data_IF_239415112209
#
_entry.id   IF_239415112209
#
_cell.length_a   1.000
_cell.length_b   1.000
_cell.length_c   1.000
_cell.angle_alpha   90.00
_cell.angle_beta   90.00
_cell.angle_gamma   90.00
#
_symmetry.space_group_name_H-M   'P 1'
#
loop_
_entity.id
_entity.type
_entity.pdbx_description
1 polymer ?
#
# COMPACT_ATOMS: atom_id res chain seq x y z
N UNK A 1 -21.65 4.96 -13.22
CA UNK A 1 -21.30 5.64 -11.77
C UNK A 1 -20.10 5.58 -11.65
N UNK A 2 -19.51 3.98 -11.86
CA UNK A 2 -18.32 3.03 -11.02
C UNK A 2 -17.04 3.51 -12.06
N UNK A 3 -17.13 3.64 -13.48
CA UNK A 3 -16.28 4.92 -14.38
C UNK A 3 -15.79 6.25 -13.75
N UNK A 4 -17.21 6.90 -13.51
CA UNK A 4 -16.94 8.45 -13.42
C UNK A 4 -15.84 8.33 -11.65
N UNK A 5 -16.39 7.20 -10.30
CA UNK A 5 -15.16 7.31 -9.66
C UNK A 5 -14.20 6.81 -9.88
N UNK A 6 -13.81 6.23 -10.86
CA UNK A 6 -12.68 5.34 -11.00
C UNK A 6 -11.58 7.12 -11.52
N UNK A 7 -12.04 7.29 -13.23
CA UNK A 7 -11.79 8.30 -13.45
C UNK A 7 -11.74 10.04 -12.07
N UNK A 8 -12.36 9.96 -11.44
CA UNK A 8 -12.08 11.23 -10.34
C UNK A 8 -11.08 10.30 -9.59
N UNK A 9 -11.12 9.02 -9.61
CA UNK A 9 -9.30 8.56 -8.32
C UNK A 9 -8.36 8.99 -9.44
N UNK A 10 -8.16 8.77 -10.34
CA UNK A 10 -7.57 8.59 -11.20
C UNK A 10 -6.97 10.11 -11.51
N UNK A 11 -7.70 10.95 -11.93
CA UNK A 11 -7.42 12.20 -12.19
C UNK A 11 -7.03 13.01 -10.91
N UNK A 12 -7.35 12.63 -9.32
CA UNK A 12 -6.58 13.09 -8.19
C UNK A 12 -5.40 12.48 -8.71
N UNK A 13 -5.17 11.49 -8.37
CA UNK A 13 -4.04 10.52 -8.33
C UNK A 13 -3.28 10.99 -9.17
N UNK A 14 -3.48 11.65 -10.26
CA UNK A 14 -2.37 12.12 -11.18
C UNK A 14 -2.05 13.76 -10.81
N UNK A 15 -2.56 14.32 -10.33
CA UNK A 15 -3.14 16.21 -9.60
C UNK A 15 -1.95 15.55 -8.98
N UNK A 16 -2.26 14.83 -7.62
CA UNK A 16 -1.21 14.48 -6.97
C UNK A 16 0.23 14.87 -7.40
N UNK A 17 0.39 13.44 -8.02
CA UNK A 17 1.72 13.24 -8.79
C UNK A 17 2.33 14.76 -8.96
N UNK A 18 1.68 15.62 -9.97
CA UNK A 18 2.25 16.57 -9.98
C UNK A 18 2.84 18.14 -9.01
N UNK A 19 2.03 17.64 -8.00
CA UNK A 19 1.83 18.52 -6.82
C UNK A 19 2.73 18.11 -5.64
N UNK A 20 3.45 16.73 -6.09
CA UNK A 20 4.63 16.26 -4.71
C UNK A 20 5.71 17.08 -4.27
N UNK A 21 6.10 18.42 -5.58
CA UNK A 21 7.03 19.16 -5.11
C UNK A 21 6.51 20.24 -4.18
N UNK A 22 5.34 20.40 -4.41
CA UNK A 22 4.79 21.68 -3.79
C UNK A 22 5.01 21.47 -1.96
N UNK A 23 4.69 22.73 -1.58
CA UNK A 23 4.78 22.68 0.07
C UNK A 23 3.53 21.62 0.31
N UNK A 24 3.52 21.23 1.36
CA UNK A 24 2.76 20.71 2.36
C UNK A 24 1.19 21.90 2.70
N UNK A 25 0.19 21.46 1.87
CA UNK A 25 -1.42 22.04 2.25
C UNK A 25 -2.50 21.44 2.56
N UNK A 26 -3.43 22.23 3.02
CA UNK A 26 -4.52 21.57 2.91
C UNK A 26 -5.31 20.88 1.69
N UNK A 27 -5.58 21.94 0.70
CA UNK A 27 -5.34 21.15 -0.83
C UNK A 27 -4.74 19.88 -1.06
N UNK A 28 -3.86 19.78 -1.27
CA UNK A 28 -2.79 18.74 -1.57
C UNK A 28 -3.28 17.46 -0.76
N UNK A 29 -3.09 17.71 0.29
CA UNK A 29 -3.89 16.92 1.07
C UNK A 29 -5.22 16.23 0.91
N UNK A 30 -5.95 16.97 0.87
CA UNK A 30 -7.40 16.81 0.44
C UNK A 30 -7.29 15.93 -1.21
N UNK A 31 -6.96 16.09 -2.18
CA UNK A 31 -6.24 15.59 -3.48
C UNK A 31 -5.80 14.37 -3.02
N UNK A 32 -5.12 14.02 -2.22
CA UNK A 32 -3.93 12.75 -1.87
C UNK A 32 -5.02 11.76 -1.69
N UNK A 33 -5.87 12.01 -0.27
CA UNK A 33 -6.86 11.41 0.45
C UNK A 33 -8.13 11.07 -0.56
N UNK A 34 -8.67 12.24 -1.11
CA UNK A 34 -9.44 12.24 -2.02
C UNK A 34 -9.24 11.14 -3.47
N UNK A 35 -7.83 10.75 -3.75
CA UNK A 35 -7.62 9.68 -4.49
C UNK A 35 -7.96 8.01 -4.62
N UNK A 36 -7.50 8.02 -3.36
CA UNK A 36 -8.03 6.55 -2.37
C UNK A 36 -9.58 6.82 -1.63
N UNK A 37 -10.09 7.62 -1.29
CA UNK A 37 -11.68 7.74 -1.27
C UNK A 37 -11.95 6.82 -2.45
N UNK A 38 -11.71 7.72 -3.85
CA UNK A 38 -12.58 7.63 -4.95
C UNK A 38 -12.89 6.28 -5.07
N UNK A 39 -11.41 5.40 -4.94
CA UNK A 39 -11.01 3.76 -5.07
C UNK A 39 -11.56 2.99 -4.22
N UNK A 40 -12.23 3.57 -3.03
CA UNK A 40 -13.04 3.18 -1.60
C UNK A 40 -14.33 3.02 -2.75
N UNK A 41 -15.07 4.07 -2.69
CA UNK A 41 -16.15 4.41 -3.30
C UNK A 41 -16.11 3.45 -4.53
N UNK A 42 -15.71 3.56 -5.47
CA UNK A 42 -15.72 3.11 -6.73
C UNK A 42 -15.77 1.25 -6.30
N UNK A 43 -14.96 0.82 -5.76
CA UNK A 43 -15.25 -0.48 -5.18
C UNK A 43 -16.95 -0.63 -4.17
N UNK A 44 -16.66 0.14 -3.49
CA UNK A 44 -17.81 -0.10 -2.86
C UNK A 44 -19.72 -0.27 -4.16
N UNK A 45 -19.43 0.47 -5.08
CA UNK A 45 -20.50 0.94 -6.04
C UNK A 45 -20.27 -0.60 -7.45
N UNK A 46 -19.05 -0.88 -7.21
CA UNK A 46 -18.59 -1.73 -7.90
C UNK A 46 -19.67 -3.69 -7.09
N UNK A 47 -20.39 -3.58 -6.33
CA UNK A 47 -20.19 -4.82 -5.50
C UNK A 47 -18.71 -5.36 -4.86
N UNK A 48 -18.21 -4.81 -5.03
CA UNK A 48 -16.48 -5.37 -4.04
C UNK A 48 -16.84 -5.94 -2.32
N UNK A 49 -16.44 -6.82 -2.10
CA UNK A 49 -16.25 -7.60 -1.07
C UNK A 49 -15.65 -6.27 0.45
N UNK A 50 -16.77 -6.11 1.10
CA UNK A 50 -16.31 -5.07 2.54
C UNK A 50 -15.07 -5.10 3.04
N UNK A 51 -14.45 -5.79 2.99
CA UNK A 51 -13.09 -5.94 3.32
C UNK A 51 -12.02 -5.34 2.40
N UNK A 52 -12.01 -5.43 1.17
CA UNK A 52 -11.70 -4.50 0.32
C UNK A 52 -12.07 -3.07 0.38
N UNK A 53 -13.24 -2.68 0.42
CA UNK A 53 -13.63 -1.42 1.00
C UNK A 53 -12.99 -0.64 1.97
N UNK A 54 -13.14 -1.65 3.20
CA UNK A 54 -12.32 -1.52 4.32
C UNK A 54 -10.76 -1.17 4.26
N UNK A 55 -10.31 -2.06 3.86
CA UNK A 55 -8.36 -1.49 3.45
C UNK A 55 -8.38 -0.04 2.70
N UNK A 56 -9.11 -0.17 1.72
CA UNK A 56 -9.15 1.29 0.90
C UNK A 56 -9.15 1.94 1.82
N UNK A 57 -10.61 2.61 2.67
CA UNK A 57 -11.07 3.34 3.57
C UNK A 57 -10.15 3.68 4.39
N UNK A 58 -9.06 2.32 5.24
CA UNK A 58 -8.16 2.61 6.05
C UNK A 58 -6.90 3.22 5.47
N UNK A 59 -6.34 3.17 3.83
CA UNK A 59 -5.51 3.63 3.57
C UNK A 59 -5.92 4.89 2.91
N UNK A 60 -6.97 5.51 2.94
CA UNK A 60 -6.77 7.07 2.74
C UNK A 60 -7.29 7.76 3.92
N UNK A 61 -6.98 6.83 5.26
CA UNK A 61 -6.89 7.49 6.36
C UNK A 61 -5.35 7.94 6.93
N UNK A 62 -4.74 6.62 6.30
CA UNK A 62 -3.29 6.95 6.45
C UNK A 62 -2.55 8.02 5.40
N UNK A 63 -3.44 8.24 4.19
CA UNK A 63 -3.21 9.22 3.22
C UNK A 63 -3.10 10.85 3.96
N UNK A 64 -4.69 10.76 4.72
CA UNK A 64 -4.40 11.58 5.46
C UNK A 64 -3.77 12.19 6.93
N UNK A 65 -3.54 10.99 7.54
CA UNK A 65 -2.37 11.77 8.40
C UNK A 65 -1.06 11.41 7.98
N UNK A 66 -0.06 10.79 7.13
CA UNK A 66 0.82 10.94 6.64
C UNK A 66 0.91 12.74 6.22
N UNK A 67 -0.05 12.88 5.56
CA UNK A 67 -0.23 14.43 5.12
C UNK A 67 0.04 15.23 5.92
N UNK A 68 0.42 15.34 7.19
CA UNK A 68 0.01 15.87 8.81
C UNK A 68 1.37 16.19 9.26
N UNK A 69 1.76 16.83 9.50
CA UNK A 69 3.47 17.36 10.40
C UNK A 69 3.43 16.72 11.52
N UNK A 70 4.69 16.28 12.18
CA UNK A 70 4.09 15.59 13.64
C UNK A 70 4.75 14.46 13.61
N UNK A 71 4.73 13.68 14.56
CA UNK A 71 5.62 12.53 14.58
C UNK A 71 3.90 11.52 14.94
N UNK A 72 3.16 12.29 16.14
CA UNK A 72 2.08 11.51 16.29
C UNK A 72 1.00 11.63 14.93
N UNK A 73 1.01 12.31 14.39
CA UNK A 73 0.13 12.33 12.71
C UNK A 73 1.16 11.24 11.92
N UNK A 74 2.20 10.75 11.78
CA UNK A 74 3.16 10.06 11.09
C UNK A 74 2.63 8.41 11.87
N UNK A 75 2.63 8.59 13.12
CA UNK A 75 1.85 6.83 13.97
C UNK A 75 0.95 6.86 13.46
N UNK A 76 -0.03 7.54 13.55
CA UNK A 76 -1.49 7.37 13.33
C UNK A 76 -1.23 6.85 11.42
N UNK A 77 -0.76 7.27 10.68
CA UNK A 77 -1.00 6.87 9.76
C UNK A 77 -0.30 5.63 9.57
N UNK A 78 0.62 5.13 9.94
CA UNK A 78 1.54 4.00 10.29
C UNK A 78 -0.01 2.72 10.83
N UNK A 79 0.01 3.32 11.87
CA UNK A 79 -1.54 2.11 12.22
C UNK A 79 -2.55 2.05 11.29
N UNK A 80 -3.04 3.05 10.81
CA UNK A 80 -4.26 3.03 9.55
C UNK A 80 -3.92 2.04 8.27
N UNK A 81 -2.39 2.23 8.26
CA UNK A 81 -2.02 1.54 6.83
C UNK A 81 -1.73 -0.16 7.53
N UNK A 82 -1.01 -0.17 9.05
CA UNK A 82 -1.34 -1.57 9.21
C UNK A 82 -2.45 -2.25 9.21
N UNK A 83 -3.46 -1.43 9.97
CA UNK A 83 -5.10 -1.81 9.46
C UNK A 83 -5.57 -2.30 8.09
N UNK A 84 -5.30 -1.17 7.21
CA UNK A 84 -5.37 -2.09 6.15
C UNK A 84 -4.93 -3.08 5.23
N UNK A 85 -3.22 -3.48 5.67
CA UNK A 85 -3.07 -4.29 5.61
C UNK A 85 -3.13 -5.84 5.69
N UNK A 86 -3.92 -5.77 7.51
CA UNK A 86 -4.84 -6.54 8.08
C UNK A 86 -5.81 -6.79 7.49
N UNK A 87 -6.23 -6.02 6.87
CA UNK A 87 -8.01 -5.74 6.31
C UNK A 87 -7.64 -6.87 4.65
N UNK A 88 -6.14 -6.50 4.17
CA UNK A 88 -6.01 -7.04 2.88
C UNK A 88 -5.75 -8.34 3.25
N UNK A 89 -5.47 -8.53 4.22
CA UNK A 89 -4.84 -10.24 4.66
C UNK A 89 -6.38 -11.23 4.65
N UNK A 90 -6.88 -10.58 5.62
CA UNK A 90 -8.33 -11.15 5.68
C UNK A 90 -9.09 -11.09 4.56
N UNK A 91 -8.94 -10.12 3.39
CA UNK A 91 -9.63 -10.34 2.42
C UNK A 91 -8.99 -11.74 1.43
N UNK A 92 -7.47 -11.16 1.14
CA UNK A 92 -7.19 -12.45 0.55
C UNK A 92 -6.94 -13.89 1.08
N UNK A 93 -7.09 -14.21 2.15
CA UNK A 93 -7.48 -15.22 2.98
C UNK A 93 -8.54 -15.77 2.76
N UNK A 94 -9.78 -15.04 2.63
CA UNK A 94 -11.08 -15.77 2.18
C UNK A 94 -11.51 -15.68 0.42
N UNK A 95 -10.50 -15.44 0.13
CA UNK A 95 -11.01 -15.37 -1.84
C UNK A 95 -10.83 -16.86 -1.77
N UNK A 96 -11.57 -16.64 -3.21
CA UNK A 96 -12.05 -18.68 -3.59
C UNK A 96 -10.58 -18.57 -4.21
N UNK A 97 -10.08 -20.27 -3.86
CA UNK A 97 -8.96 -21.10 -4.55
C UNK A 97 -7.63 -20.15 -3.69
N UNK A 98 -7.70 -19.34 -2.70
CA UNK A 98 -6.36 -18.94 -1.74
C UNK A 98 -6.03 -20.21 -1.27
N UNK A 99 -4.67 -20.36 -1.55
CA UNK A 99 -3.63 -21.81 -0.60
C UNK A 99 -4.45 -22.54 -1.20
N UNK A 100 -4.79 -22.74 -2.65
CA UNK A 100 -5.08 -24.20 -3.12
C UNK A 100 -3.87 -24.41 -4.38
N UNK A 101 -2.25 -24.90 -3.79
CA UNK A 101 -1.11 -24.85 -4.13
C UNK A 101 -0.58 -26.21 -4.47
N UNK A 102 -1.78 -27.16 -5.33
CA UNK A 102 -1.37 -28.14 -5.60
C UNK A 102 0.08 -28.35 -5.96
N UNK A 103 0.23 -27.26 -7.27
CA UNK A 103 1.62 -26.71 -7.88
C UNK A 103 1.64 -25.69 -7.75
N UNK A 104 2.18 -24.78 -6.74
CA UNK A 104 2.30 -23.42 -6.82
C UNK A 104 3.55 -22.93 -7.58
N UNK A 105 4.08 -23.18 -8.66
CA UNK A 105 5.13 -23.31 -8.82
C UNK A 105 6.27 -22.61 -8.62
N UNK A 106 7.66 -22.80 -9.09
CA UNK A 106 9.29 -21.79 -8.58
C UNK A 106 8.72 -20.06 -8.06
N UNK A 107 7.59 -19.75 -8.60
CA UNK A 107 8.13 -18.18 -8.43
C UNK A 107 7.30 -17.76 -7.38
N UNK A 108 6.72 -18.28 -6.80
CA UNK A 108 5.55 -18.75 -5.27
C UNK A 108 6.69 -18.79 -4.12
N UNK A 109 7.66 -19.55 -4.32
CA UNK A 109 8.61 -20.17 -3.57
C UNK A 109 9.51 -19.05 -3.29
N UNK A 110 9.89 -18.65 -4.60
CA UNK A 110 11.10 -17.41 -4.70
C UNK A 110 10.64 -15.96 -3.79
N UNK A 111 9.52 -15.92 -4.03
CA UNK A 111 8.71 -14.99 -3.40
C UNK A 111 8.66 -14.80 -1.76
N UNK A 112 8.13 -16.20 -1.37
CA UNK A 112 7.88 -16.86 0.14
C UNK A 112 9.67 -16.20 0.40
N UNK A 113 10.47 -16.81 0.27
CA UNK A 113 12.02 -16.68 0.08
C UNK A 113 12.31 -15.39 0.53
N UNK A 114 11.88 -14.67 -0.63
CA UNK A 114 12.81 -13.55 -0.65
C UNK A 114 11.54 -12.58 0.62
N UNK A 115 10.66 -12.61 0.86
CA UNK A 115 9.86 -11.66 2.08
C UNK A 115 10.78 -12.34 3.35
N UNK A 116 10.53 -13.62 3.44
CA UNK A 116 11.17 -14.33 4.75
C UNK A 116 12.59 -13.54 4.50
N UNK A 117 13.30 -13.15 3.78
CA UNK A 117 14.85 -12.53 3.84
C UNK A 117 14.70 -10.97 3.90
N UNK A 118 13.56 -10.68 3.55
CA UNK A 118 13.24 -8.74 3.14
C UNK A 118 13.05 -8.91 4.86
N UNK A 119 12.43 -9.41 5.32
CA UNK A 119 11.86 -8.79 6.85
C UNK A 119 12.55 -8.58 7.91
N UNK A 120 13.95 -9.54 8.28
CA UNK A 120 14.83 -9.99 9.06
C UNK A 120 16.05 -9.07 8.23
N UNK A 121 16.32 -8.46 7.53
CA UNK A 121 17.38 -8.04 6.68
C UNK A 121 16.93 -6.41 7.42
N UNK A 122 15.83 -6.34 7.37
CA UNK A 122 15.33 -4.44 7.82
C UNK A 122 15.92 -4.47 9.30
N UNK A 123 16.46 -5.01 10.01
CA UNK A 123 17.08 -5.36 11.23
C UNK A 123 18.25 -4.92 10.98
N UNK A 124 18.88 -4.90 9.92
CA UNK A 124 20.70 -4.22 9.54
C UNK A 124 20.34 -3.14 8.60
N UNK A 125 19.67 -3.10 7.67
CA UNK A 125 19.35 -1.25 6.94
C UNK A 125 18.46 -0.53 7.19
N UNK A 126 17.31 -1.07 8.29
CA UNK A 126 16.07 0.36 8.39
C UNK A 126 16.28 0.35 9.96
N UNK A 127 16.06 -0.46 10.80
CA UNK A 127 16.06 -0.19 12.29
C UNK A 127 17.18 0.83 13.11
N UNK A 128 17.86 0.48 12.90
CA UNK A 128 19.34 1.50 13.30
C UNK A 128 19.07 2.65 13.10
N UNK A 129 17.69 3.57 12.35
CA UNK A 129 17.59 4.90 11.82
C UNK A 129 16.38 5.05 12.51
N UNK A 130 15.69 4.31 12.95
CA UNK A 130 14.46 4.38 13.27
C UNK A 130 13.75 5.13 14.94
N UNK A 131 14.75 4.90 15.58
CA UNK A 131 14.66 6.01 17.07
C UNK A 131 13.70 5.28 17.56
N UNK A 132 13.06 6.12 18.68
CA UNK A 132 11.70 5.65 19.59
C UNK A 132 10.75 4.78 18.21
N UNK A 133 10.63 4.79 16.50
CA UNK A 133 9.79 4.55 16.17
C UNK A 133 9.87 3.25 15.86
N UNK A 134 11.28 2.28 16.39
CA UNK A 134 11.58 0.87 16.34
C UNK A 134 10.87 -0.21 16.31
N UNK A 135 9.84 -0.34 17.43
CA UNK A 135 8.97 -1.09 17.79
C UNK A 135 7.67 -0.65 16.84
N UNK A 136 6.91 0.31 16.67
CA UNK A 136 5.94 0.54 15.49
C UNK A 136 6.31 0.26 14.25
N UNK A 137 8.01 0.75 13.58
CA UNK A 137 8.00 -0.16 12.52
C UNK A 137 8.34 -1.85 12.28
N UNK A 138 8.90 -2.50 13.27
CA UNK A 138 8.94 -4.09 13.57
C UNK A 138 7.70 -4.08 12.81
N UNK A 139 6.52 -3.94 13.78
CA UNK A 139 4.91 -4.82 13.75
C UNK A 139 4.54 -4.32 12.66
N UNK A 140 5.08 -2.84 11.55
CA UNK A 140 4.39 -2.86 10.44
C UNK A 140 5.07 -3.70 9.57
N UNK A 141 6.43 -3.75 9.59
CA UNK A 141 7.23 -4.77 8.73
C UNK A 141 6.87 -5.86 8.53
N UNK A 142 6.48 -6.73 9.48
CA UNK A 142 5.56 -8.05 10.11
C UNK A 142 4.37 -7.78 9.15
N UNK A 143 3.70 -7.10 9.28
CA UNK A 143 1.91 -7.02 9.28
C UNK A 143 2.17 -6.94 7.32
N UNK A 144 2.74 -5.94 6.81
CA UNK A 144 2.98 -5.83 5.44
C UNK A 144 3.63 -6.95 4.47
N UNK A 145 4.72 -7.71 5.27
CA UNK A 145 5.47 -8.68 4.88
C UNK A 145 3.96 -10.21 4.62
N UNK A 146 3.09 -10.26 5.95
CA UNK A 146 2.05 -11.42 5.86
C UNK A 146 1.41 -10.88 5.03
N UNK A 147 0.99 -9.46 4.65
CA UNK A 147 -0.40 -8.99 3.66
C UNK A 147 0.57 -9.68 2.17
N UNK A 148 1.91 -9.47 1.82
CA UNK A 148 2.58 -10.08 0.48
C UNK A 148 2.72 -11.37 0.46
N UNK A 149 2.99 -11.99 1.90
CA UNK A 149 2.67 -13.53 1.46
C UNK A 149 1.50 -13.93 1.36
N UNK A 150 0.19 -13.58 1.94
CA UNK A 150 -1.61 -13.93 1.44
C UNK A 150 -1.43 -13.57 0.05
N UNK A 151 -0.73 -12.85 -0.44
CA UNK A 151 -0.98 -12.11 -2.12
C UNK A 151 -0.07 -13.34 -2.55
N UNK A 152 0.65 -13.92 -2.65
CA UNK A 152 1.57 -14.78 -3.03
C UNK A 152 0.89 -15.95 -3.41
N UNK A 153 0.16 -16.64 -2.43
CA UNK A 153 -0.87 -17.45 -2.20
C UNK A 153 -2.26 -17.79 -2.82
N UNK A 154 -2.50 -16.45 -3.66
CA UNK A 154 -3.84 -16.00 -4.40
C UNK A 154 -4.10 -17.10 -5.59
N UNK A 155 -5.06 -17.81 -6.02
CA UNK A 155 -5.22 -18.16 -7.20
C UNK A 155 -4.97 -17.48 -8.62
N UNK A 156 -4.17 -17.88 -10.01
CA UNK A 156 -4.39 -17.05 -10.49
C UNK A 156 -5.60 -16.15 -11.44
N UNK A 157 -6.94 -16.27 -10.83
CA UNK A 157 -7.88 -15.19 -11.08
C UNK A 157 -7.23 -13.88 -10.40
N UNK A 158 -6.83 -14.08 -9.65
CA UNK A 158 -6.56 -12.83 -9.10
C UNK A 158 -4.75 -12.05 -9.15
N UNK A 159 -4.66 -12.67 -10.25
CA UNK A 159 -3.23 -12.19 -10.27
C UNK A 159 -2.52 -10.94 -10.48
N UNK A 160 -4.01 -9.75 -10.65
CA UNK A 160 -4.24 -8.46 -10.52
C UNK A 160 -3.64 -7.44 -9.08
N UNK A 161 -4.82 -8.78 -8.32
CA UNK A 161 -4.48 -7.98 -7.03
C UNK A 161 -2.99 -8.34 -6.47
N UNK A 162 -2.76 -9.60 -6.79
CA UNK A 162 -1.03 -9.90 -6.60
C UNK A 162 0.09 -9.02 -7.20
N UNK A 163 -0.04 -8.46 -8.34
CA UNK A 163 0.79 -7.52 -8.68
C UNK A 163 0.75 -6.33 -7.95
N UNK A 164 -0.53 -5.57 -7.37
CA UNK A 164 -1.16 -4.77 -6.84
C UNK A 164 -0.43 -4.70 -4.86
N UNK A 165 -0.76 -5.76 -4.78
CA UNK A 165 -0.02 -6.21 -3.59
C UNK A 165 1.64 -5.88 -3.68
N UNK A 166 2.11 -6.28 -4.31
CA UNK A 166 3.62 -6.26 -4.63
C UNK A 166 4.09 -4.61 -5.11
N UNK A 167 3.33 -4.02 -5.80
CA UNK A 167 3.59 -2.91 -6.24
C UNK A 167 3.38 -1.75 -4.77
N UNK A 168 2.25 -2.47 -3.92
CA UNK A 168 1.83 -1.70 -2.78
C UNK A 168 3.44 -1.73 -1.67
N UNK A 169 3.99 -3.34 -1.57
CA UNK A 169 4.93 -3.81 -0.62
C UNK A 169 6.40 -2.82 -1.05
N UNK A 170 6.72 -2.99 -2.79
CA UNK A 170 7.86 -1.98 -3.38
C UNK A 170 7.56 -0.91 -2.49
N UNK A 171 6.37 0.21 -2.62
CA UNK A 171 6.33 1.51 -2.35
C UNK A 171 6.91 2.00 -0.81
N UNK A 172 6.12 0.78 -0.26
CA UNK A 172 6.50 1.09 1.05
C UNK A 172 7.75 1.13 1.46
N UNK A 173 8.74 -0.33 1.25
CA UNK A 173 10.43 -0.40 0.87
C UNK A 173 10.51 1.05 0.45
N UNK A 174 10.54 1.55 -0.47
CA UNK A 174 11.22 2.91 -0.29
C UNK A 174 10.64 4.18 -0.01
N UNK A 175 9.45 4.28 0.57
CA UNK A 175 8.91 4.96 1.40
C UNK A 175 9.80 4.96 2.64
N UNK A 176 10.03 3.80 2.93
CA UNK A 176 10.72 3.79 4.83
C UNK A 176 12.25 4.27 4.16
N UNK A 177 13.26 3.77 3.22
CA UNK A 177 14.35 4.56 3.16
C UNK A 177 14.23 5.89 2.81
N UNK A 178 13.28 6.57 1.71
CA UNK A 178 12.69 8.18 1.73
C UNK A 178 12.98 8.46 3.27
N UNK A 179 12.14 8.07 4.07
CA UNK A 179 11.83 8.46 5.62
C UNK A 179 13.15 8.46 6.40
N UNK A 180 13.67 7.32 6.42
CA UNK A 180 14.58 7.24 7.25
C UNK A 180 15.92 7.33 6.72
N UNK A 181 16.67 7.02 5.85
CA UNK A 181 17.90 6.95 4.98
C UNK A 181 18.22 8.24 4.47
N UNK A 182 17.15 8.87 3.69
CA UNK A 182 17.64 9.68 2.31
C UNK A 182 17.46 11.42 3.26
N UNK A 183 18.44 12.19 3.16
CA UNK A 183 18.24 13.60 3.71
C UNK A 183 17.27 14.30 2.80
N UNK A 184 16.30 14.96 3.24
CA UNK A 184 14.99 15.89 3.37
C UNK A 184 15.93 16.67 1.96
N UNK A 185 15.13 17.13 0.46
CA UNK A 185 15.51 18.23 -0.58
C UNK A 185 16.59 17.39 -1.07
N UNK A 186 17.20 16.19 -1.23
CA UNK A 186 18.17 15.53 -2.29
C UNK A 186 17.17 15.07 -3.35
N UNK A 187 18.15 15.36 -4.50
CA UNK A 187 17.48 14.73 -5.98
C UNK A 187 16.80 13.16 -5.36
N UNK A 188 17.92 12.65 -4.77
CA UNK A 188 17.64 10.94 -4.42
C UNK A 188 16.06 11.00 -3.74
N UNK A 189 15.91 11.73 -2.59
CA UNK A 189 14.59 11.79 -1.63
C UNK A 189 13.37 12.10 -2.68
N UNK A 190 13.63 13.58 -3.52
CA UNK A 190 12.77 13.61 -4.46
C UNK A 190 12.34 12.70 -4.99
N UNK A 191 13.19 12.03 -5.97
CA UNK A 191 12.84 10.93 -6.77
C UNK A 191 12.04 9.27 -6.41
N UNK A 192 12.42 9.29 -5.23
CA UNK A 192 12.14 8.50 -3.95
C UNK A 192 10.48 8.45 -3.90
N UNK A 193 10.05 9.84 -3.60
CA UNK A 193 8.82 10.21 -2.99
C UNK A 193 7.94 9.78 -4.73
N UNK A 194 8.75 10.50 -5.58
CA UNK A 194 8.11 10.80 -7.32
C UNK A 194 7.51 8.96 -7.69
N UNK A 195 7.90 7.97 -7.07
CA UNK A 195 8.05 6.45 -7.37
C UNK A 195 7.04 5.65 -6.24
N UNK A 196 7.15 6.25 -5.02
CA UNK A 196 6.07 6.00 -4.16
C UNK A 196 4.79 6.31 -4.40
N UNK A 197 4.16 7.02 -4.80
CA UNK A 197 3.13 7.55 -5.37
C UNK A 197 2.09 6.86 -6.28
N UNK A 198 2.61 6.64 -7.50
CA UNK A 198 2.51 5.47 -8.34
C UNK A 198 2.48 4.25 -8.33
N UNK A 199 3.31 3.82 -7.49
CA UNK A 199 3.48 2.50 -6.90
C UNK A 199 2.44 1.91 -5.79
N UNK A 200 2.12 2.82 -5.05
CA UNK A 200 0.87 3.09 -4.06
C UNK A 200 -0.23 3.22 -4.22
N UNK A 201 -0.41 4.22 -4.91
CA UNK A 201 -2.05 4.47 -5.61
C UNK A 201 -2.31 3.40 -6.83
N UNK A 202 -1.28 3.41 -7.69
CA UNK A 202 -1.95 2.26 -8.56
C UNK A 202 -1.72 0.66 -7.92
N UNK A 203 -1.01 0.59 -7.30
CA UNK A 203 -0.94 -1.24 -6.36
C UNK A 203 -2.37 -1.14 -6.14
N UNK A 204 -2.83 -0.06 -5.06
CA UNK A 204 -4.50 -0.43 -4.76
C UNK A 204 -5.51 -0.23 -5.48
N UNK A 205 -5.03 0.12 -7.07
CA UNK A 205 -6.23 0.44 -7.64
C UNK A 205 -6.06 -1.07 -8.42
N UNK A 206 -4.55 -1.48 -8.67
CA UNK A 206 -4.66 -2.88 -9.22
C UNK A 206 -5.49 -4.20 -8.09
N UNK A 207 -5.16 -3.72 -6.76
CA UNK A 207 -6.10 -4.92 -5.92
C UNK A 207 -7.28 -4.64 -6.27
N UNK A 208 -8.12 -3.48 -6.30
CA UNK A 208 -9.13 -3.24 -6.53
C UNK A 208 -9.91 -3.82 -7.30
N UNK A 209 -9.31 -3.97 -9.21
CA UNK A 209 -9.75 -3.86 -9.59
C UNK A 209 -9.57 -5.75 -10.21
N UNK A 210 -8.36 -6.43 -9.78
CA UNK A 210 -8.22 -7.46 -9.73
C UNK A 210 -8.58 -8.74 -8.62
N UNK A 211 -9.62 -8.05 -7.82
CA UNK A 211 -10.39 -8.71 -6.69
C UNK A 211 -11.96 -8.78 -7.50
N UNK A 212 -12.18 -7.70 -8.08
CA UNK A 212 -13.03 -7.42 -8.22
C UNK A 212 -13.60 -8.02 -9.42
N UNK A 213 -12.57 -8.26 -10.65
CA UNK A 213 -12.55 -8.51 -11.67
C UNK A 213 -12.40 -10.33 -11.45
N UNK A 214 -11.92 -10.83 -10.69
CA UNK A 214 -11.83 -12.13 -10.37
C UNK A 214 -13.12 -13.14 -9.32
N UNK A 215 -14.02 -12.17 -8.92
CA UNK A 215 -15.42 -13.06 -8.28
C UNK A 215 -15.92 -12.99 -9.74
#
# INVERSE_FOLDING_TARGET
MIWALAAVGLAAALAYQGLLGAPKSGSRSAIKTGATVALALASLVAGGPWLLVLALALGALGDFFLSRPGQGAFLRGLVAFALSHLAYIALFTGLPGWGDTSDPGWAVYAGLIGLALLAPSTARWLLPYTGRLRGPVVAYVLVITAMGAAALLLAPAFRLALLGAAMFLASDVILSVQIFRLAPGTPVHRNAGRAVWPLYWGGQALIAYGVIGGL
#
